data_IF_587682663618
#
_entry.id   IF_587682663618
#
_cell.length_a   1.000
_cell.length_b   1.000
_cell.length_c   1.000
_cell.angle_alpha   90.00
_cell.angle_beta   90.00
_cell.angle_gamma   90.00
#
_symmetry.space_group_name_H-M   'P 1'
#
loop_
_entity.id
_entity.type
_entity.pdbx_description
1 polymer ?
#
# COMPACT_ATOMS: atom_id res chain seq x y z
N UNK A 1 -43.68 -32.85 -32.75
CA UNK A 1 -43.47 -31.27 -32.49
C UNK A 1 -41.80 -31.63 -32.29
N UNK A 2 -40.91 -31.05 -33.46
CA UNK A 2 -39.14 -31.08 -33.43
C UNK A 2 -38.94 -30.62 -32.66
N UNK A 3 -38.53 -29.79 -31.55
CA UNK A 3 -37.94 -28.47 -31.53
C UNK A 3 -36.26 -28.81 -32.41
N UNK A 4 -36.06 -27.78 -32.78
CA UNK A 4 -35.17 -27.41 -33.54
C UNK A 4 -33.92 -27.27 -32.80
N UNK A 5 -33.00 -28.40 -32.96
CA UNK A 5 -31.84 -28.26 -31.94
C UNK A 5 -30.85 -28.45 -32.49
N UNK A 6 -30.45 -27.90 -33.97
CA UNK A 6 -29.49 -27.92 -34.55
C UNK A 6 -29.64 -27.23 -35.76
N UNK A 7 -30.08 -25.67 -35.64
CA UNK A 7 -29.29 -24.59 -36.32
C UNK A 7 -28.41 -23.93 -34.65
N UNK A 8 -28.50 -24.05 -34.03
CA UNK A 8 -28.18 -24.22 -32.29
C UNK A 8 -26.90 -23.93 -31.60
N UNK A 9 -25.82 -24.82 -32.59
CA UNK A 9 -24.87 -24.93 -31.90
C UNK A 9 -23.46 -23.62 -32.00
N UNK A 10 -23.92 -22.75 -32.87
CA UNK A 10 -23.36 -21.74 -33.05
C UNK A 10 -23.77 -20.67 -31.97
N UNK A 11 -24.90 -20.53 -31.71
CA UNK A 11 -25.50 -19.61 -30.86
C UNK A 11 -25.37 -19.76 -28.99
N UNK A 12 -24.86 -21.23 -29.23
CA UNK A 12 -24.87 -21.85 -28.04
C UNK A 12 -22.87 -21.33 -27.52
N UNK A 13 -22.17 -21.71 -28.55
CA UNK A 13 -21.06 -21.12 -28.89
C UNK A 13 -21.09 -19.87 -27.95
N UNK A 14 -21.73 -18.68 -28.70
CA UNK A 14 -21.74 -17.26 -28.94
C UNK A 14 -22.12 -16.48 -27.14
N UNK A 15 -22.76 -17.53 -26.97
CA UNK A 15 -23.43 -16.86 -25.71
C UNK A 15 -22.89 -17.92 -24.26
N UNK A 16 -21.95 -19.01 -24.51
CA UNK A 16 -21.03 -19.24 -23.61
C UNK A 16 -19.49 -18.51 -23.79
N UNK A 17 -19.25 -17.58 -25.26
CA UNK A 17 -18.36 -16.51 -24.99
C UNK A 17 -18.44 -15.62 -24.00
N UNK A 18 -19.89 -14.90 -24.60
CA UNK A 18 -20.62 -13.84 -24.00
C UNK A 18 -20.72 -13.74 -22.23
N UNK A 19 -20.68 -14.90 -22.06
CA UNK A 19 -21.32 -15.38 -20.40
C UNK A 19 -19.50 -15.22 -20.05
N UNK A 20 -18.63 -16.03 -20.70
CA UNK A 20 -17.53 -15.51 -20.08
C UNK A 20 -16.75 -14.07 -20.47
N UNK A 21 -17.04 -13.73 -21.00
CA UNK A 21 -16.77 -11.97 -21.16
C UNK A 21 -17.36 -11.08 -20.05
N UNK A 22 -19.01 -11.66 -20.01
CA UNK A 22 -19.53 -11.13 -18.54
C UNK A 22 -18.89 -10.95 -17.22
N UNK A 23 -18.49 -12.33 -17.43
CA UNK A 23 -17.92 -12.72 -16.03
C UNK A 23 -16.07 -12.09 -16.14
N UNK A 24 -15.63 -11.55 -17.17
CA UNK A 24 -14.41 -10.63 -17.19
C UNK A 24 -14.60 -9.68 -16.83
N UNK A 25 -15.85 -8.86 -17.48
CA UNK A 25 -15.84 -7.70 -16.93
C UNK A 25 -16.65 -7.72 -16.03
N UNK A 26 -17.25 -7.63 -15.02
CA UNK A 26 -18.07 -7.95 -13.46
C UNK A 26 -16.35 -8.15 -12.84
N UNK A 27 -15.82 -9.59 -13.00
CA UNK A 27 -14.54 -9.32 -12.15
C UNK A 27 -13.56 -8.60 -12.32
N UNK A 28 -13.44 -7.64 -13.26
CA UNK A 28 -12.65 -6.38 -13.23
C UNK A 28 -12.55 -5.49 -12.70
N UNK A 29 -14.50 -5.01 -12.93
CA UNK A 29 -15.19 -3.88 -12.28
C UNK A 29 -14.93 -4.08 -10.80
N UNK A 30 -15.10 -5.57 -10.19
CA UNK A 30 -14.68 -5.66 -8.71
C UNK A 30 -13.73 -5.75 -8.13
N UNK A 31 -12.67 -5.80 -9.16
CA UNK A 31 -11.17 -6.03 -9.03
C UNK A 31 -10.47 -4.48 -8.84
N UNK A 32 -10.96 -3.48 -9.21
CA UNK A 32 -10.79 -2.39 -9.29
C UNK A 32 -11.37 -1.60 -8.62
N UNK A 33 -12.36 -2.17 -7.88
CA UNK A 33 -13.34 -1.44 -6.96
C UNK A 33 -12.43 -1.89 -5.52
N UNK A 34 -12.41 -2.93 -5.15
CA UNK A 34 -10.96 -3.48 -4.17
C UNK A 34 -9.53 -2.88 -4.13
N UNK A 35 -9.29 -2.60 -5.02
CA UNK A 35 -8.10 -2.20 -5.76
C UNK A 35 -8.56 -0.44 -4.80
N UNK A 36 -9.29 0.14 -5.24
CA UNK A 36 -9.36 1.66 -4.67
C UNK A 36 -9.93 1.51 -3.18
N UNK A 37 -10.71 0.93 -2.76
CA UNK A 37 -10.48 0.97 -1.01
C UNK A 37 -9.34 0.18 -0.56
N UNK A 38 -9.20 -0.79 -1.08
CA UNK A 38 -7.49 -0.97 -0.14
C UNK A 38 -6.15 0.69 -0.55
N UNK A 39 -6.24 0.97 -1.39
CA UNK A 39 -5.48 2.29 -1.64
C UNK A 39 -5.79 3.35 -0.61
N UNK A 40 -7.37 3.48 -0.75
CA UNK A 40 -7.99 4.44 0.58
C UNK A 40 -7.44 3.91 1.76
N UNK A 41 -7.84 2.84 2.21
CA UNK A 41 -7.29 2.10 3.62
C UNK A 41 -5.48 2.31 3.63
N UNK A 42 -5.01 2.14 2.84
CA UNK A 42 -3.46 2.59 2.97
C UNK A 42 -3.10 3.84 3.31
N UNK A 43 -3.67 4.58 2.27
CA UNK A 43 -3.32 6.08 2.88
C UNK A 43 -4.06 6.97 4.00
N UNK A 44 -5.27 6.38 4.64
CA UNK A 44 -5.68 6.47 5.69
C UNK A 44 -4.55 6.08 7.03
N UNK A 45 -3.86 4.54 7.00
CA UNK A 45 -3.18 3.95 7.75
C UNK A 45 -2.01 5.11 7.59
N UNK A 46 -1.45 5.50 6.38
CA UNK A 46 -0.22 6.50 6.33
C UNK A 46 -0.60 7.23 7.00
N UNK A 47 -1.78 7.81 7.11
CA UNK A 47 -2.08 9.44 7.76
C UNK A 47 -1.82 9.56 9.17
N UNK A 48 -2.44 7.93 9.54
CA UNK A 48 -2.94 7.97 11.07
C UNK A 48 -1.84 7.57 12.18
N UNK A 49 -0.24 7.21 11.19
CA UNK A 49 0.59 6.63 12.07
C UNK A 49 1.52 7.77 11.78
N UNK A 50 1.32 9.01 10.52
CA UNK A 50 2.31 10.06 10.79
C UNK A 50 1.35 10.46 12.03
N UNK A 51 0.29 11.09 12.41
CA UNK A 51 0.03 11.55 13.10
C UNK A 51 0.58 11.38 14.54
N UNK A 52 0.42 9.61 14.84
CA UNK A 52 0.68 9.37 15.57
C UNK A 52 2.44 9.28 16.50
N UNK A 53 3.18 9.54 15.19
CA UNK A 53 4.31 9.97 15.59
C UNK A 53 4.61 11.24 15.97
N UNK A 54 4.11 12.10 14.68
CA UNK A 54 3.60 13.38 15.19
C UNK A 54 3.94 13.97 16.71
N UNK A 55 2.41 13.12 17.13
CA UNK A 55 1.98 13.57 18.40
C UNK A 55 3.29 13.02 19.19
N UNK A 56 3.89 12.12 19.31
CA UNK A 56 4.66 11.67 20.44
C UNK A 56 5.95 12.31 20.16
N UNK A 57 6.36 13.23 19.05
CA UNK A 57 7.34 13.91 19.17
C UNK A 57 7.41 15.20 19.72
N UNK A 58 5.86 15.65 19.34
CA UNK A 58 5.38 16.92 20.00
C UNK A 58 4.60 16.87 21.68
N UNK A 59 5.26 15.67 22.45
CA UNK A 59 4.77 15.90 24.00
C UNK A 59 5.84 16.23 24.80
N UNK A 60 5.04 16.61 26.06
CA UNK A 60 6.33 17.84 26.51
C UNK A 60 6.91 16.64 27.17
N UNK A 61 6.19 15.27 27.19
CA UNK A 61 7.58 14.27 27.71
C UNK A 61 7.40 12.87 26.31
N UNK A 62 8.03 12.72 25.81
CA UNK A 62 7.84 11.95 24.72
C UNK A 62 7.85 10.52 25.51
N UNK A 63 7.11 9.30 25.31
CA UNK A 63 7.32 7.90 25.86
C UNK A 63 8.28 6.75 24.69
N UNK A 64 9.01 6.86 24.80
CA UNK A 64 10.23 6.11 23.50
C UNK A 64 9.37 4.90 23.85
N UNK A 65 8.96 3.82 25.41
CA UNK A 65 8.36 2.99 24.64
C UNK A 65 7.02 2.67 23.56
N UNK A 66 6.25 4.11 23.75
CA UNK A 66 5.09 4.13 22.83
C UNK A 66 5.73 4.22 21.15
N UNK A 67 6.69 4.92 21.19
CA UNK A 67 7.31 5.15 19.64
C UNK A 67 7.53 3.63 19.08
N UNK A 68 8.43 2.68 20.03
CA UNK A 68 8.56 1.55 20.02
C UNK A 68 7.76 0.78 19.55
N UNK A 69 6.73 0.05 20.08
CA UNK A 69 5.34 -0.37 19.99
C UNK A 69 4.98 0.03 19.02
N UNK A 70 4.74 1.31 18.57
CA UNK A 70 4.04 1.52 17.39
C UNK A 70 4.93 1.27 16.13
N UNK A 71 6.24 1.23 15.95
CA UNK A 71 7.12 1.36 15.13
C UNK A 71 7.01 -0.80 14.74
N UNK A 72 6.62 -1.64 15.92
CA UNK A 72 6.72 -2.56 16.16
C UNK A 72 5.16 -3.02 15.40
N UNK A 73 4.41 -2.07 15.48
CA UNK A 73 2.95 -2.72 14.97
C UNK A 73 2.95 -2.30 13.72
N UNK A 74 3.62 -1.25 13.07
CA UNK A 74 3.81 -0.60 12.03
C UNK A 74 4.52 -2.31 11.26
N UNK A 75 5.69 -2.70 11.58
CA UNK A 75 6.44 -4.01 11.18
C UNK A 75 5.69 -4.90 11.07
N UNK A 76 4.69 -5.21 11.66
CA UNK A 76 4.16 -6.63 11.60
C UNK A 76 2.73 -6.16 11.25
N UNK A 77 1.64 -5.67 11.55
CA UNK A 77 0.33 -5.32 10.73
C UNK A 77 0.34 -4.36 9.73
N UNK A 78 0.63 -2.96 9.75
CA UNK A 78 0.94 -1.98 8.95
C UNK A 78 1.19 -2.31 7.33
N UNK A 79 2.58 -2.88 7.95
CA UNK A 79 3.66 -2.98 6.77
C UNK A 79 4.15 -1.38 5.86
N UNK A 80 3.73 -0.64 6.69
CA UNK A 80 4.03 1.01 6.31
C UNK A 80 5.79 0.73 5.97
N UNK A 81 5.82 1.16 4.33
CA UNK A 81 7.51 1.93 4.05
C UNK A 81 7.44 2.81 4.80
N UNK A 82 8.88 2.72 5.33
CA UNK A 82 9.28 4.24 6.18
C UNK A 82 10.74 3.92 5.82
N UNK A 83 11.29 5.37 5.89
CA UNK A 83 12.62 5.77 5.90
C UNK A 83 13.21 6.88 7.18
N UNK A 84 13.74 6.51 7.70
CA UNK A 84 14.40 7.49 8.62
C UNK A 84 15.50 7.84 8.05
N UNK A 85 15.65 8.96 8.64
CA UNK A 85 17.26 9.64 8.56
C UNK A 85 18.04 10.14 10.07
N UNK A 86 18.75 9.89 10.06
CA UNK A 86 19.56 10.34 11.11
C UNK A 86 20.52 11.28 11.12
N UNK A 87 20.36 12.40 12.25
CA UNK A 87 21.88 13.29 12.00
C UNK A 87 23.03 13.45 10.98
N UNK A 88 23.62 12.27 10.77
CA UNK A 88 24.55 12.22 9.86
C UNK A 88 23.97 11.49 8.70
N UNK A 89 22.63 11.97 8.05
CA UNK A 89 22.27 11.92 6.62
C UNK A 89 21.91 10.19 6.49
N UNK A 90 22.53 9.27 7.38
CA UNK A 90 22.19 8.03 7.58
C UNK A 90 20.87 7.08 7.53
N UNK A 91 20.43 6.41 6.38
CA UNK A 91 19.39 6.61 5.96
C UNK A 91 18.72 4.98 6.59
N UNK A 92 17.92 4.57 7.11
CA UNK A 92 17.34 3.37 7.68
C UNK A 92 15.81 3.07 7.22
N UNK A 93 15.46 1.96 6.38
CA UNK A 93 14.64 2.04 5.96
C UNK A 93 13.69 0.47 6.83
N UNK A 94 12.39 0.72 6.06
CA UNK A 94 11.47 -0.54 7.23
C UNK A 94 10.42 -1.22 5.79
N UNK A 95 10.19 -1.95 5.89
CA UNK A 95 9.60 -2.80 5.14
C UNK A 95 9.31 -2.59 3.77
N UNK A 96 10.66 -2.46 2.93
CA UNK A 96 11.29 -2.75 2.09
C UNK A 96 11.62 -3.88 1.76
N UNK A 97 12.21 -4.99 2.84
CA UNK A 97 12.93 -6.16 2.39
C UNK A 97 14.35 -6.06 3.07
N UNK A 98 14.83 -6.98 3.57
CA UNK A 98 16.23 -7.17 4.00
C UNK A 98 17.17 -6.39 3.35
N UNK A 99 16.94 -6.89 1.96
CA UNK A 99 18.12 -6.34 1.23
C UNK A 99 17.93 -4.47 1.15
N UNK A 100 17.17 -4.34 0.58
CA UNK A 100 16.64 -3.08 0.81
C UNK A 100 16.71 -1.90 1.77
N UNK A 101 16.49 -2.22 2.88
CA UNK A 101 16.25 -1.72 3.96
C UNK A 101 17.43 -0.88 4.58
N UNK A 102 18.80 -1.45 3.94
CA UNK A 102 19.91 -0.97 4.90
C UNK A 102 20.63 -0.77 3.07
N UNK A 103 19.76 -0.85 1.94
CA UNK A 103 20.73 0.06 0.73
C UNK A 103 20.70 1.52 0.64
N UNK A 104 21.59 2.10 1.16
CA UNK A 104 21.45 3.74 1.35
C UNK A 104 21.49 4.48 -0.32
N UNK A 105 21.67 3.69 -1.34
CA UNK A 105 21.59 4.20 -2.71
C UNK A 105 20.00 4.04 -3.21
N UNK A 106 19.89 2.63 -2.65
CA UNK A 106 18.11 2.50 -2.86
C UNK A 106 17.20 3.43 -1.79
N UNK A 107 17.64 3.76 -0.48
CA UNK A 107 16.75 4.39 0.09
C UNK A 107 16.84 6.50 -0.11
N UNK A 108 18.02 6.91 -0.53
CA UNK A 108 18.76 7.87 -1.37
C UNK A 108 17.67 8.34 -2.55
N UNK A 109 17.69 7.08 -3.11
CA UNK A 109 16.28 7.56 -4.75
C UNK A 109 15.01 7.66 -4.32
N UNK A 110 14.19 6.84 -2.97
CA UNK A 110 12.99 6.67 -2.84
C UNK A 110 13.04 7.97 -1.60
N UNK A 111 13.59 8.52 -1.09
CA UNK A 111 13.92 9.74 -0.01
C UNK A 111 13.46 11.02 -1.32
N UNK A 112 14.24 10.71 -2.43
CA UNK A 112 14.01 12.25 -3.40
C UNK A 112 12.84 11.91 -4.61
N UNK A 113 11.80 10.78 -4.05
CA UNK A 113 10.69 10.75 -4.64
C UNK A 113 10.03 11.06 -3.64
N UNK A 114 9.51 10.35 -2.46
CA UNK A 114 8.98 11.35 -1.92
C UNK A 114 8.99 12.85 -1.45
N UNK A 115 10.19 13.63 -1.45
CA UNK A 115 10.24 14.82 -1.49
C UNK A 115 9.87 15.40 -2.86
N UNK A 116 9.65 14.76 -3.90
CA UNK A 116 9.32 15.41 -5.31
C UNK A 116 7.97 15.42 -5.48
N UNK A 117 7.50 14.63 -4.82
CA UNK A 117 6.05 14.45 -4.65
C UNK A 117 5.02 14.90 -3.56
N UNK A 118 6.17 16.06 -3.25
CA UNK A 118 5.45 17.21 -2.01
C UNK A 118 5.08 16.36 -0.63
N UNK A 119 5.87 15.47 -0.23
CA UNK A 119 5.75 14.66 0.96
C UNK A 119 6.31 15.67 1.95
N UNK A 120 6.11 15.89 2.89
CA UNK A 120 7.13 16.63 4.40
C UNK A 120 7.33 15.82 5.08
N UNK A 121 8.80 15.51 5.40
CA UNK A 121 9.14 14.65 6.37
C UNK A 121 8.63 15.13 7.91
N UNK A 122 8.39 14.29 8.83
CA UNK A 122 8.32 14.32 10.07
C UNK A 122 9.73 14.53 10.94
N UNK A 123 9.97 15.78 11.50
CA UNK A 123 11.09 16.01 12.00
C UNK A 123 10.54 15.47 13.94
N UNK A 124 11.76 15.41 14.57
CA UNK A 124 12.11 14.28 15.54
C UNK A 124 13.11 14.10 16.05
N UNK A 125 13.51 13.58 17.02
CA UNK A 125 14.83 13.85 17.69
C UNK A 125 15.53 12.36 18.01
N UNK A 126 16.40 11.60 17.15
CA UNK A 126 16.84 10.77 16.85
C UNK A 126 17.80 10.57 15.60
#
# INVERSE_FOLDING_TARGET
MKINIIKKSNIAKVLLFVSGLVVVVITSAFTAYFASRLAENERNNVILYAKAIENIQNADNPDPQLELQILDLNHSVNKIKIIFEDELGQLSGFNFGEKKDNDQEYLMKQKEKLLKSGFIPIEGEG
#
